data_IF_202499616650
#
_entry.id   IF_202499616650
#
_cell.length_a   1.000
_cell.length_b   1.000
_cell.length_c   1.000
_cell.angle_alpha   90.00
_cell.angle_beta   90.00
_cell.angle_gamma   90.00
#
_symmetry.space_group_name_H-M   'P 1'
#
loop_
_entity.id
_entity.type
_entity.pdbx_description
1 polymer ?
#
# COMPACT_ATOMS: atom_id res chain seq x y z
N UNK A 1 -8.56 8.94 26.51
CA UNK A 1 -8.08 10.20 25.55
C UNK A 1 -7.79 9.23 24.36
N UNK A 2 -7.74 8.98 23.33
CA UNK A 2 -7.86 8.80 22.18
C UNK A 2 -8.92 8.61 21.10
N UNK A 3 -9.59 9.63 20.59
CA UNK A 3 -10.51 9.33 19.71
C UNK A 3 -10.62 10.46 18.29
N UNK A 4 -9.02 11.17 18.17
CA UNK A 4 -8.46 12.35 17.15
C UNK A 4 -7.93 11.22 16.16
N UNK A 5 -7.19 10.24 16.32
CA UNK A 5 -6.48 10.10 15.12
C UNK A 5 -6.56 9.26 14.29
N UNK A 6 -7.42 8.42 14.64
CA UNK A 6 -8.81 7.58 13.44
C UNK A 6 -9.33 8.69 12.57
N UNK A 7 -9.68 9.77 12.28
CA UNK A 7 -10.50 11.21 11.86
C UNK A 7 -9.20 11.78 11.05
N UNK A 8 -7.92 11.60 11.08
CA UNK A 8 -6.82 12.19 10.53
C UNK A 8 -6.60 11.30 9.37
N UNK A 9 -6.62 9.80 9.55
CA UNK A 9 -5.76 9.02 8.64
C UNK A 9 -6.99 8.80 6.96
N UNK A 10 -8.24 8.70 7.43
CA UNK A 10 -9.20 8.85 6.46
C UNK A 10 -9.16 10.30 5.58
N UNK A 11 -8.39 11.22 6.02
CA UNK A 11 -8.58 12.60 6.01
C UNK A 11 -7.86 12.55 4.38
N UNK A 12 -8.79 13.38 3.43
CA UNK A 12 -8.07 14.01 1.91
C UNK A 12 -6.56 14.54 2.35
N UNK A 13 -6.28 14.84 3.49
CA UNK A 13 -5.09 15.72 3.83
C UNK A 13 -3.84 14.48 3.69
N UNK A 14 -4.06 13.87 4.59
CA UNK A 14 -3.15 12.65 4.49
C UNK A 14 -2.98 11.80 3.08
N UNK A 15 -4.03 11.85 2.30
CA UNK A 15 -3.79 10.70 1.21
C UNK A 15 -2.71 11.86 0.36
N UNK A 16 -3.41 13.45 0.05
CA UNK A 16 -2.70 14.07 -0.74
C UNK A 16 -1.29 13.94 -0.31
N UNK A 17 -0.96 14.51 1.31
CA UNK A 17 0.34 14.72 1.68
C UNK A 17 1.31 13.46 1.29
N UNK A 18 0.72 12.38 1.11
CA UNK A 18 2.22 11.34 1.24
C UNK A 18 1.83 11.11 -0.58
N UNK A 19 0.93 11.30 -0.99
CA UNK A 19 1.31 11.47 -2.82
C UNK A 19 1.93 12.73 -2.59
N UNK A 20 1.83 13.55 -2.52
CA UNK A 20 2.83 14.38 -2.72
C UNK A 20 4.45 13.90 -2.19
N UNK A 21 4.59 13.45 -1.47
CA UNK A 21 6.01 13.17 -0.94
C UNK A 21 6.31 11.67 -1.75
N UNK A 22 5.31 11.11 -1.97
CA UNK A 22 5.62 9.63 -3.47
C UNK A 22 6.11 10.75 -4.69
N UNK A 23 5.49 11.45 -4.99
CA UNK A 23 6.02 12.14 -6.40
C UNK A 23 7.73 12.68 -6.00
N UNK A 24 7.32 13.18 -4.75
CA UNK A 24 9.05 14.05 -4.61
C UNK A 24 10.17 13.24 -4.63
N UNK A 25 10.03 12.03 -4.44
CA UNK A 25 10.80 10.36 -4.10
C UNK A 25 10.58 10.19 -5.62
N UNK A 26 9.63 10.17 -6.55
CA UNK A 26 10.03 9.45 -7.61
C UNK A 26 11.06 10.45 -8.59
N UNK A 27 10.51 11.72 -8.55
CA UNK A 27 11.43 12.85 -9.22
C UNK A 27 12.33 12.70 -8.96
N UNK A 28 12.82 12.79 -7.57
CA UNK A 28 14.05 12.60 -7.02
C UNK A 28 15.52 11.32 -7.76
N UNK A 29 14.53 10.21 -7.07
CA UNK A 29 15.19 8.85 -7.86
C UNK A 29 15.99 9.60 -9.53
N UNK A 30 14.54 9.74 -10.11
CA UNK A 30 14.97 10.25 -11.94
C UNK A 30 16.13 11.07 -11.74
N UNK A 31 16.22 12.48 -10.83
CA UNK A 31 17.21 13.32 -11.30
C UNK A 31 18.64 12.67 -11.16
N UNK A 32 18.73 12.03 -9.73
CA UNK A 32 19.85 11.10 -9.22
C UNK A 32 20.35 9.93 -10.32
N UNK A 33 19.47 9.71 -10.76
CA UNK A 33 19.98 8.31 -12.26
C UNK A 33 20.89 8.65 -12.71
N UNK A 34 21.57 7.78 -13.35
CA UNK A 34 22.23 7.89 -14.58
C UNK A 34 22.10 8.54 -16.09
N UNK A 35 20.72 8.67 -15.97
CA UNK A 35 20.09 9.21 -17.19
C UNK A 35 20.75 10.24 -18.33
N UNK A 36 20.53 10.43 -19.36
CA UNK A 36 20.76 11.56 -20.22
C UNK A 36 19.74 12.57 -19.60
N UNK A 37 19.36 14.05 -19.73
CA UNK A 37 18.85 15.21 -19.73
C UNK A 37 17.59 14.39 -20.28
N UNK A 38 17.63 13.98 -21.59
CA UNK A 38 16.12 13.93 -22.66
C UNK A 38 15.79 12.91 -22.08
N UNK A 39 16.20 11.45 -21.29
CA UNK A 39 15.90 10.16 -20.93
C UNK A 39 15.01 10.62 -19.70
N UNK A 40 16.00 11.90 -18.88
CA UNK A 40 15.22 11.80 -17.41
C UNK A 40 13.78 12.69 -17.59
N UNK A 41 13.74 13.17 -18.74
CA UNK A 41 12.79 14.01 -18.73
C UNK A 41 11.09 13.47 -19.54
N UNK A 42 12.02 12.06 -20.52
CA UNK A 42 10.82 11.14 -20.95
C UNK A 42 10.39 9.85 -19.56
N UNK A 43 11.62 10.06 -18.85
CA UNK A 43 10.85 9.28 -17.81
C UNK A 43 10.14 9.64 -16.71
N UNK A 44 9.87 10.85 -16.39
CA UNK A 44 9.29 11.70 -15.92
C UNK A 44 7.87 11.72 -16.57
N UNK A 45 7.62 11.80 -17.47
CA UNK A 45 6.65 12.04 -18.29
C UNK A 45 6.19 10.33 -18.22
N UNK A 46 6.70 9.67 -18.60
CA UNK A 46 6.34 7.89 -18.36
C UNK A 46 5.60 7.85 -16.87
N UNK A 47 6.07 8.07 -15.77
CA UNK A 47 5.77 8.21 -14.55
C UNK A 47 4.54 9.14 -14.33
N UNK A 48 4.25 10.20 -15.21
CA UNK A 48 3.22 11.21 -14.61
C UNK A 48 1.95 10.27 -15.34
N UNK A 49 2.37 9.61 -16.74
CA UNK A 49 0.91 8.86 -17.73
C UNK A 49 0.92 7.66 -16.43
N UNK A 50 1.98 6.83 -15.60
CA UNK A 50 1.16 6.18 -15.23
C UNK A 50 0.31 6.38 -13.65
N UNK A 51 0.69 7.50 -13.19
CA UNK A 51 0.40 7.99 -12.25
C UNK A 51 -1.45 8.37 -12.45
N UNK A 52 -1.36 8.81 -13.52
CA UNK A 52 -2.48 9.52 -14.38
C UNK A 52 -3.54 7.89 -14.33
N UNK A 53 -2.94 7.23 -15.07
CA UNK A 53 -3.88 6.02 -15.55
C UNK A 53 -4.08 5.09 -14.01
N UNK A 54 -3.39 5.00 -13.36
CA UNK A 54 -3.55 4.00 -12.09
C UNK A 54 -4.37 4.28 -10.60
N UNK A 55 -3.61 5.60 -10.79
CA UNK A 55 -4.04 6.73 -9.46
C UNK A 55 -5.47 7.42 -9.72
N UNK A 56 -5.76 8.18 -11.09
CA UNK A 56 -6.26 9.10 -11.06
C UNK A 56 -5.99 10.32 -9.96
N UNK A 57 -7.06 10.51 -9.66
CA UNK A 57 -7.01 11.83 -8.77
C UNK A 57 -6.81 11.14 -7.28
N UNK A 58 -6.59 9.55 -6.79
CA UNK A 58 -5.91 9.15 -5.84
C UNK A 58 -4.90 8.55 -5.56
N UNK A 59 -3.94 8.35 -4.18
CA UNK A 59 -2.85 7.59 -3.88
C UNK A 59 -3.57 6.33 -3.97
N UNK A 60 -4.04 5.80 -5.36
CA UNK A 60 -4.22 4.47 -4.74
C UNK A 60 -2.58 3.17 -4.82
N UNK A 61 -3.10 2.04 -4.35
CA UNK A 61 -2.01 1.00 -4.20
C UNK A 61 -1.16 0.48 -5.68
N UNK A 62 -2.09 0.29 -6.78
CA UNK A 62 -2.03 -0.09 -7.85
C UNK A 62 -0.78 0.94 -8.23
N UNK A 63 -0.90 2.09 -8.26
CA UNK A 63 -0.79 3.42 -8.54
C UNK A 63 0.95 3.42 -8.14
N UNK A 64 1.03 3.25 -6.96
CA UNK A 64 2.44 3.28 -6.30
C UNK A 64 3.07 2.10 -6.32
N UNK A 65 2.69 0.87 -6.93
CA UNK A 65 2.91 -0.28 -7.07
C UNK A 65 3.95 -0.53 -8.63
N UNK A 66 3.13 0.20 -9.37
CA UNK A 66 3.70 0.09 -10.83
C UNK A 66 5.11 1.51 -11.26
N UNK A 67 4.35 2.56 -10.53
CA UNK A 67 5.57 3.67 -10.46
C UNK A 67 6.78 3.17 -10.09
N UNK A 68 6.50 2.56 -8.74
CA UNK A 68 7.74 2.32 -7.90
C UNK A 68 8.69 0.78 -9.22
N UNK A 69 7.87 0.08 -9.55
CA UNK A 69 8.24 -0.89 -10.26
C UNK A 69 8.65 -0.22 -11.67
N UNK A 70 8.48 0.20 -12.13
CA UNK A 70 8.85 1.33 -13.77
C UNK A 70 10.35 1.70 -13.30
N UNK A 71 10.74 2.51 -11.79
CA UNK A 71 11.72 3.20 -11.47
C UNK A 71 13.03 2.00 -11.24
N UNK A 72 12.39 0.43 -10.40
CA UNK A 72 13.22 0.16 -10.22
C UNK A 72 13.44 0.40 -8.16
N UNK A 73 12.63 0.69 -7.99
CA UNK A 73 12.42 1.21 -6.42
C UNK A 73 12.28 0.36 -5.31
N UNK A 74 12.99 0.00 -4.10
CA UNK A 74 12.83 -0.95 -3.31
C UNK A 74 11.74 -0.05 -2.47
N UNK A 75 10.42 -1.64 -3.00
CA UNK A 75 9.22 -1.27 -1.73
C UNK A 75 8.80 -1.11 -0.72
N UNK A 76 9.88 -2.22 -0.17
CA UNK A 76 10.06 -1.94 1.18
C UNK A 76 10.49 -0.69 1.97
N UNK A 77 11.60 -0.54 1.54
CA UNK A 77 12.40 0.77 1.61
C UNK A 77 11.46 2.09 1.75
N UNK A 78 10.61 2.41 0.95
CA UNK A 78 10.20 3.29 0.37
C UNK A 78 8.60 3.17 1.47
N UNK A 79 8.18 1.98 1.95
CA UNK A 79 7.44 1.99 2.46
C UNK A 79 7.33 2.30 4.08
N UNK A 80 8.68 1.83 4.56
CA UNK A 80 9.39 2.32 5.98
C UNK A 80 9.46 3.74 5.87
N UNK A 81 9.66 4.46 4.58
CA UNK A 81 10.27 5.85 4.70
C UNK A 81 9.10 6.77 4.59
N UNK A 82 7.80 6.15 3.73
CA UNK A 82 6.78 7.17 3.57
C UNK A 82 6.22 7.00 4.46
N UNK A 83 5.75 5.94 5.56
CA UNK A 83 4.79 5.95 6.17
C UNK A 83 5.29 5.95 7.90
N UNK A 84 6.64 6.32 8.19
CA UNK A 84 7.42 5.89 9.63
C UNK A 84 6.24 7.05 10.44
N UNK A 85 5.57 7.26 9.96
CA UNK A 85 4.56 8.17 11.02
C UNK A 85 3.20 7.73 10.92
N UNK A 86 2.86 6.18 9.92
CA UNK A 86 1.49 5.73 10.20
C UNK A 86 1.76 4.73 11.78
N UNK A 87 1.11 5.42 12.51
CA UNK A 87 1.19 4.69 13.81
C UNK A 87 -0.34 3.08 14.01
N UNK A 88 0.59 2.58 13.80
CA UNK A 88 -0.72 0.46 13.63
C UNK A 88 -0.77 0.23 14.80
N UNK A 89 -2.16 0.28 14.77
CA UNK A 89 -2.90 0.28 16.79
C UNK A 89 -3.16 -1.07 16.86
N UNK A 90 -2.49 -1.92 16.13
CA UNK A 90 -2.79 -3.84 16.80
C UNK A 90 -4.23 -4.25 16.58
N UNK A 91 -4.20 -5.42 17.02
CA UNK A 91 -5.77 -6.14 16.62
C UNK A 91 -5.68 -7.69 17.65
N UNK A 92 -7.07 -7.79 18.26
CA UNK A 92 -7.61 -9.05 18.01
C UNK A 92 -8.73 -9.92 17.33
N UNK A 93 -9.12 -10.98 17.52
CA UNK A 93 -9.77 -12.15 16.63
C UNK A 93 -10.96 -12.34 15.95
N UNK A 94 -11.74 -12.93 15.32
CA UNK A 94 -12.76 -13.52 14.70
C UNK A 94 -13.12 -13.63 13.50
N UNK A 95 -14.36 -14.92 13.09
CA UNK A 95 -14.27 -15.68 11.69
C UNK A 95 -15.03 -15.54 11.02
N UNK A 96 -14.84 -15.24 9.08
CA UNK A 96 -15.41 -16.46 7.91
C UNK A 96 -15.37 -15.51 6.17
N UNK A 97 -14.92 -16.07 5.50
CA UNK A 97 -14.19 -15.51 4.19
C UNK A 97 -14.83 -15.94 2.81
N UNK A 98 -14.48 -15.55 1.69
CA UNK A 98 -14.61 -16.13 0.23
C UNK A 98 -14.05 -15.78 -1.24
N UNK A 99 -13.25 -14.23 -0.53
CA UNK A 99 -12.23 -14.03 -1.87
C UNK A 99 -10.52 -14.37 -1.59
N UNK A 100 -9.82 -13.57 -2.80
CA UNK A 100 -8.51 -13.48 -2.54
C UNK A 100 -8.15 -12.31 -1.28
N UNK A 101 -8.74 -11.30 -1.28
CA UNK A 101 -8.37 -10.53 0.34
C UNK A 101 -8.66 -11.36 1.26
N UNK A 102 -10.42 -11.98 1.10
CA UNK A 102 -10.93 -13.02 2.32
C UNK A 102 -9.57 -14.40 2.44
N UNK A 103 -8.91 -14.91 1.90
CA UNK A 103 -8.07 -16.04 1.52
C UNK A 103 -6.99 -15.50 2.41
N UNK A 104 -6.31 -14.20 1.93
CA UNK A 104 -5.42 -13.80 2.42
C UNK A 104 -5.31 -13.43 4.28
N UNK A 105 -6.52 -12.43 4.26
CA UNK A 105 -7.12 -12.52 5.71
C UNK A 105 -7.34 -13.57 6.37
N UNK A 106 -7.45 -14.97 5.64
CA UNK A 106 -8.45 -16.24 6.45
C UNK A 106 -7.16 -16.52 7.67
N UNK A 107 -5.53 -16.26 7.04
CA UNK A 107 -4.89 -16.85 8.15
C UNK A 107 -4.47 -15.58 9.15
N UNK A 108 -5.29 -14.33 8.66
CA UNK A 108 -5.59 -13.66 9.81
C UNK A 108 -6.83 -13.76 10.88
N UNK A 109 -6.96 -14.38 11.62
CA UNK A 109 -8.58 -14.78 11.92
C UNK A 109 -9.17 -13.49 12.34
N UNK A 110 -10.27 -12.28 11.15
CA UNK A 110 -10.48 -11.48 11.57
C UNK A 110 -11.91 -10.66 10.57
N UNK A 111 -12.41 -10.28 11.15
CA UNK A 111 -14.13 -9.80 11.01
C UNK A 111 -13.38 -8.11 9.82
N UNK A 112 -14.54 -7.83 9.41
CA UNK A 112 -14.08 -6.76 8.44
C UNK A 112 -13.99 -5.63 9.15
N UNK A 113 -14.77 -5.15 10.48
CA UNK A 113 -14.91 -4.55 11.14
C UNK A 113 -12.79 -4.02 11.78
N UNK A 114 -13.07 -5.47 12.08
CA UNK A 114 -11.50 -5.64 13.01
C UNK A 114 -10.42 -4.66 11.71
N UNK A 115 -10.57 -5.61 10.39
CA UNK A 115 -9.55 -4.93 9.39
C UNK A 115 -9.97 -3.32 9.28
N UNK A 116 -10.96 -3.12 9.10
CA UNK A 116 -11.14 -1.58 8.80
C UNK A 116 -10.58 -0.87 9.87
N UNK A 117 -10.78 -0.85 10.83
CA UNK A 117 -10.18 -0.04 12.09
C UNK A 117 -8.87 -0.13 11.86
N UNK A 118 -7.83 -1.33 12.05
CA UNK A 118 -6.57 -1.44 11.55
C UNK A 118 -6.07 -1.04 10.70
N UNK A 119 -6.66 -0.51 9.15
CA UNK A 119 -5.94 -0.15 7.86
C UNK A 119 -7.04 1.01 8.27
N UNK A 120 -7.56 1.86 8.72
CA UNK A 120 -7.99 3.06 8.80
C UNK A 120 -8.74 3.35 7.23
N UNK A 121 -9.69 2.02 7.36
CA UNK A 121 -11.19 1.96 6.12
C UNK A 121 -12.08 2.10 7.08
N UNK A 122 -13.21 2.60 6.35
CA UNK A 122 -14.69 2.11 6.40
C UNK A 122 -15.13 0.46 6.68
N UNK A 123 -16.14 -0.29 7.21
CA UNK A 123 -16.07 -1.59 7.30
C UNK A 123 -17.04 -1.82 5.99
N UNK A 124 -17.82 -0.96 5.77
CA UNK A 124 -18.38 -0.98 4.76
C UNK A 124 -17.60 -1.48 3.13
N UNK A 125 -16.53 -0.57 3.51
CA UNK A 125 -15.41 -0.51 2.12
C UNK A 125 -14.74 -1.79 2.37
N UNK A 126 -14.45 -2.51 3.21
CA UNK A 126 -13.34 -3.65 3.43
C UNK A 126 -14.55 -4.68 3.02
N UNK A 127 -15.95 -4.99 3.53
CA UNK A 127 -17.07 -5.59 2.90
C UNK A 127 -16.90 -6.08 1.35
N UNK A 128 -17.29 -4.42 0.62
CA UNK A 128 -17.04 -4.31 -0.62
C UNK A 128 -16.36 -4.59 -1.57
N UNK A 129 -14.47 -4.21 -1.05
CA UNK A 129 -13.59 -4.90 -1.43
C UNK A 129 -13.30 -6.22 -1.46
N UNK A 130 -13.94 -7.16 -0.48
CA UNK A 130 -14.00 -8.72 -0.04
C UNK A 130 -14.77 -9.20 -0.96
N UNK A 131 -16.17 -8.61 -1.57
CA UNK A 131 -16.66 -9.44 -2.08
C UNK A 131 -17.12 -8.95 -3.65
N UNK A 132 -15.59 -7.93 -3.82
CA UNK A 132 -15.20 -7.47 -5.66
C UNK A 132 -16.30 -6.92 -5.97
N UNK A 133 -16.81 -6.03 -5.03
CA UNK A 133 -17.73 -4.90 -5.26
C UNK A 133 -17.58 -3.44 -5.24
N UNK A 134 -16.16 -3.54 -4.79
CA UNK A 134 -15.50 -2.27 -4.56
C UNK A 134 -14.47 -2.14 -5.79
N UNK A 135 -14.75 -1.27 -6.93
CA UNK A 135 -13.64 -1.20 -8.16
C UNK A 135 -12.47 -0.01 -7.51
N UNK A 136 -12.55 0.41 -6.44
CA UNK A 136 -11.44 1.10 -5.88
C UNK A 136 -10.35 0.20 -4.78
N UNK A 137 -9.49 0.20 -5.64
CA UNK A 137 -8.25 -0.26 -4.39
C UNK A 137 -7.72 0.08 -3.24
N UNK A 138 -7.38 -0.91 -2.58
CA UNK A 138 -6.50 -0.26 -1.71
C UNK A 138 -5.52 0.65 -1.87
N UNK A 139 -5.44 1.68 -0.52
CA UNK A 139 -4.69 2.57 -0.71
C UNK A 139 -3.13 2.49 -0.24
N UNK A 140 -2.17 2.78 -0.64
CA UNK A 140 -0.50 1.71 -0.09
C UNK A 140 -0.37 2.05 1.25
N UNK A 141 -0.83 2.67 1.70
CA UNK A 141 -0.60 2.56 3.75
C UNK A 141 -1.73 1.83 3.96
N UNK A 142 -2.90 1.24 3.36
CA UNK A 142 -3.78 0.25 3.98
C UNK A 142 -3.13 -0.84 3.21
N UNK A 143 -2.47 -1.05 2.27
CA UNK A 143 -1.45 -2.28 1.59
C UNK A 143 -0.58 -2.79 2.94
N UNK A 144 0.29 -1.84 2.88
CA UNK A 144 1.61 -1.45 3.79
C UNK A 144 0.57 -1.72 5.58
N UNK A 145 -0.39 -1.43 5.89
CA UNK A 145 -0.74 -2.22 7.52
C UNK A 145 -1.42 -3.59 7.17
N UNK A 146 -1.95 -3.86 5.95
CA UNK A 146 -2.04 -4.88 6.38
C UNK A 146 -0.61 -5.87 6.09
N UNK A 147 0.61 -6.10 5.08
CA UNK A 147 1.52 -6.85 5.47
C UNK A 147 2.22 -6.68 6.65
N UNK A 148 2.35 -5.76 7.72
CA UNK A 148 2.38 -5.51 8.88
C UNK A 148 1.41 -6.42 9.78
N UNK A 149 0.15 -6.33 9.74
CA UNK A 149 -1.45 -7.14 10.55
C UNK A 149 -0.50 -8.55 10.26
N UNK A 150 -0.17 -9.31 9.18
CA UNK A 150 0.06 -10.49 8.36
C UNK A 150 1.52 -10.96 8.65
N UNK A 151 2.40 -10.06 9.47
CA UNK A 151 3.68 -10.46 9.55
C UNK A 151 4.47 -10.91 8.15
N UNK A 152 3.82 -9.97 7.45
CA UNK A 152 5.23 -10.55 6.03
C UNK A 152 5.63 -9.21 5.40
N UNK A 153 6.27 -9.17 3.96
CA UNK A 153 7.02 -7.88 3.75
C UNK A 153 5.81 -7.35 2.87
N UNK A 154 5.93 -5.81 2.76
CA UNK A 154 4.90 -5.30 1.64
C UNK A 154 4.94 -4.95 0.42
N UNK A 155 6.62 -5.60 0.03
CA UNK A 155 6.57 -6.03 -1.40
C UNK A 155 6.07 -7.24 -1.76
N UNK A 156 6.36 -8.70 -0.65
CA UNK A 156 5.34 -9.47 -1.27
C UNK A 156 3.76 -9.70 -1.63
N UNK A 157 3.33 -8.40 -0.54
CA UNK A 157 1.18 -8.48 -0.11
C UNK A 157 1.18 -7.80 -1.80
N UNK A 158 2.18 -6.45 -2.38
CA UNK A 158 1.95 -5.72 -3.07
C UNK A 158 2.14 -6.12 -4.84
N UNK A 159 3.13 -7.64 -4.41
CA UNK A 159 3.50 -8.45 -5.93
C UNK A 159 1.90 -9.37 -5.81
N UNK A 160 1.25 -9.70 -4.68
CA UNK A 160 0.36 -10.90 -4.60
C UNK A 160 -1.01 -9.78 -5.20
N UNK A 161 -1.29 -8.41 -4.67
CA UNK A 161 -2.21 -8.05 -5.16
C UNK A 161 -2.38 -6.99 -6.57
N UNK A 162 -1.01 -6.94 -6.83
CA UNK A 162 -0.90 -6.01 -8.29
C UNK A 162 -0.20 -6.97 -8.82
N UNK A 163 0.70 -7.83 -8.36
CA UNK A 163 1.18 -8.00 -9.45
C UNK A 163 1.00 -9.55 -9.95
N UNK A 164 2.20 -10.40 -9.96
CA UNK A 164 2.00 -11.76 -10.26
C UNK A 164 3.16 -12.80 -9.05
N UNK A 165 2.72 -12.24 -8.02
CA UNK A 165 3.38 -12.81 -6.87
C UNK A 165 2.34 -13.67 -6.73
N UNK A 166 3.19 -14.61 -5.85
CA UNK A 166 2.43 -15.84 -4.86
C UNK A 166 1.63 -15.34 -3.76
N UNK A 167 0.79 -16.09 -3.55
CA UNK A 167 0.24 -16.08 -2.19
C UNK A 167 1.18 -15.94 -0.72
N UNK A 168 1.39 -15.14 -0.41
CA UNK A 168 2.23 -15.06 1.00
C UNK A 168 1.66 -15.78 2.01
N UNK A 169 3.16 -16.40 2.80
CA UNK A 169 2.75 -17.02 4.08
C UNK A 169 2.44 -16.78 4.67
N UNK A 170 1.56 -16.35 5.99
CA UNK A 170 1.23 -15.60 7.31
C UNK A 170 1.90 -15.67 8.56
N UNK A 171 3.19 -14.65 8.67
CA UNK A 171 3.96 -14.53 9.96
C UNK A 171 5.32 -15.12 9.87
N UNK A 172 5.93 -15.21 8.11
CA UNK A 172 6.67 -15.34 7.78
C UNK A 172 7.70 -13.85 7.20
N UNK A 173 8.28 -13.37 8.41
CA UNK A 173 9.02 -12.40 7.61
C UNK A 173 10.18 -13.28 7.76
N UNK A 174 10.92 -13.14 6.04
CA UNK A 174 12.32 -13.33 5.87
C UNK A 174 13.60 -12.63 6.79
N UNK A 175 13.63 -13.11 7.29
CA UNK A 175 15.44 -12.95 8.66
C UNK A 175 16.08 -11.40 7.30
N UNK A 176 16.14 -10.41 8.31
CA UNK A 176 16.30 -9.22 7.31
C UNK A 176 18.19 -9.71 7.02
N UNK A 177 18.28 -9.64 5.75
CA UNK A 177 19.89 -9.92 5.01
C UNK A 177 20.29 -8.64 6.03
N UNK A 178 21.16 -9.08 7.03
CA UNK A 178 22.61 -8.34 7.81
C UNK A 178 23.38 -7.97 6.78
N UNK A 179 23.13 -6.22 6.46
CA UNK A 179 24.45 -6.50 5.78
C UNK A 179 25.44 -5.77 6.19
#
# INVERSE_FOLDING_TARGET
MNTNIHKETESTDYKDFKLKRFREYLYKKIKDSDLSRADKEDKKSEIQDLIVEYGGDNFAGKMFYVTLKNIDGDIDQVCESLFDDYVYPGITPSTKLSSKFAIFVSGICLNDGEIASAIGSSGSRISRVRNNTDDTDFYPFQVYALAKISGILPSQLFEYFYGNGERPIIGLVPPAEEK
#
